data_IF_695868885936
#
_entry.id   IF_695868885936
#
_cell.length_a   1.000
_cell.length_b   1.000
_cell.length_c   1.000
_cell.angle_alpha   90.00
_cell.angle_beta   90.00
_cell.angle_gamma   90.00
#
_symmetry.space_group_name_H-M   'P 1'
#
loop_
_entity.id
_entity.type
_entity.pdbx_description
1 polymer ?
#
# COMPACT_ATOMS: atom_id res chain seq x y z
N UNK A 1 16.88 39.86 -8.47
CA UNK A 1 16.61 38.28 -8.16
C UNK A 1 15.37 38.41 -9.45
N UNK A 2 14.33 38.58 -10.26
CA UNK A 2 13.71 38.32 -10.96
C UNK A 2 13.71 38.54 -12.40
N UNK A 3 15.13 39.23 -12.08
CA UNK A 3 15.99 39.80 -13.72
C UNK A 3 16.98 38.58 -13.74
N UNK A 4 17.93 37.94 -12.90
CA UNK A 4 18.53 36.86 -12.96
C UNK A 4 17.37 35.66 -13.48
N UNK A 5 16.78 35.15 -12.81
CA UNK A 5 15.89 33.98 -13.39
C UNK A 5 15.35 33.95 -14.94
N UNK A 6 14.94 35.69 -15.14
CA UNK A 6 14.48 35.92 -16.54
C UNK A 6 16.04 35.59 -17.48
N UNK A 7 16.99 35.72 -16.78
CA UNK A 7 18.24 35.62 -17.77
C UNK A 7 18.99 34.39 -17.88
N UNK A 8 18.52 33.25 -17.13
CA UNK A 8 18.95 32.08 -17.43
C UNK A 8 17.64 30.71 -18.40
N UNK A 9 18.42 30.37 -19.24
CA UNK A 9 17.83 29.97 -20.26
C UNK A 9 17.31 28.37 -19.75
N UNK A 10 17.60 28.08 -18.99
CA UNK A 10 17.05 26.70 -17.82
C UNK A 10 15.63 27.20 -17.33
N UNK A 11 15.57 28.43 -17.02
CA UNK A 11 14.38 28.62 -16.48
C UNK A 11 13.34 29.13 -17.29
N UNK A 12 13.31 29.71 -18.69
CA UNK A 12 12.54 29.68 -19.62
C UNK A 12 12.36 28.56 -20.31
N UNK A 13 12.95 27.14 -20.15
CA UNK A 13 12.75 26.21 -20.73
C UNK A 13 11.69 25.52 -19.86
N UNK A 14 11.86 25.79 -18.81
CA UNK A 14 10.60 24.63 -17.60
C UNK A 14 9.10 25.88 -17.80
N UNK A 15 9.48 27.12 -18.23
CA UNK A 15 7.92 27.96 -18.12
C UNK A 15 7.70 27.39 -19.65
N UNK A 16 8.36 27.44 -20.32
CA UNK A 16 7.76 27.18 -22.03
C UNK A 16 7.41 25.18 -22.17
N UNK A 17 7.78 24.45 -21.16
CA UNK A 17 7.47 23.22 -21.25
C UNK A 17 6.40 23.23 -20.37
N UNK A 18 6.47 24.00 -19.50
CA UNK A 18 4.63 24.19 -18.55
C UNK A 18 3.77 24.47 -19.36
N UNK A 19 3.55 25.42 -20.42
CA UNK A 19 3.04 26.24 -21.40
C UNK A 19 2.49 24.67 -22.31
N UNK A 20 3.50 24.03 -22.70
CA UNK A 20 3.29 22.74 -24.00
C UNK A 20 2.84 21.82 -23.32
N UNK A 21 2.87 21.55 -21.74
CA UNK A 21 2.22 20.12 -21.47
C UNK A 21 0.53 20.67 -20.71
N UNK A 22 0.18 22.18 -20.43
CA UNK A 22 -0.79 22.50 -20.65
C UNK A 22 -1.99 22.19 -21.66
N UNK A 23 -1.19 23.06 -22.38
CA UNK A 23 -1.72 22.96 -23.49
C UNK A 23 -2.45 21.29 -24.27
N UNK A 24 -1.25 20.65 -23.98
CA UNK A 24 -1.60 19.52 -24.81
C UNK A 24 -3.00 18.44 -23.69
N UNK A 25 -3.12 19.19 -22.20
CA UNK A 25 -3.96 18.63 -21.35
C UNK A 25 -4.92 19.36 -22.00
N UNK A 26 -5.25 20.46 -21.90
CA UNK A 26 -6.09 21.40 -22.58
C UNK A 26 -7.29 20.59 -23.58
N UNK A 27 -5.95 20.04 -24.29
CA UNK A 27 -6.65 19.24 -25.68
C UNK A 27 -7.02 17.83 -25.46
N UNK A 28 -6.22 16.94 -24.93
CA UNK A 28 -6.21 15.89 -24.44
C UNK A 28 -7.28 15.84 -23.82
N UNK A 29 -8.15 14.40 -24.66
CA UNK A 29 -9.37 14.31 -23.95
C UNK A 29 -8.93 12.60 -23.00
N UNK A 30 -9.02 12.68 -21.72
CA UNK A 30 -9.14 11.99 -20.77
C UNK A 30 -10.42 11.65 -19.72
N UNK A 31 -10.60 10.15 -19.84
CA UNK A 31 -11.67 9.81 -19.68
C UNK A 31 -12.36 10.29 -17.67
N UNK A 32 -11.53 11.08 -17.12
CA UNK A 32 -12.48 11.40 -16.13
C UNK A 32 -12.49 13.21 -16.06
N UNK A 33 -11.97 13.58 -17.29
CA UNK A 33 -12.15 14.95 -17.37
C UNK A 33 -13.85 15.09 -17.73
N UNK A 34 -15.01 15.54 -16.88
CA UNK A 34 -16.01 16.21 -17.25
C UNK A 34 -16.42 16.45 -18.53
N UNK A 35 -17.85 15.83 -19.03
CA UNK A 35 -17.92 16.49 -20.38
C UNK A 35 -18.25 18.06 -20.59
N UNK A 36 -18.28 18.79 -19.16
CA UNK A 36 -18.72 19.94 -19.65
C UNK A 36 -17.53 21.47 -19.64
N UNK A 37 -16.27 20.83 -19.69
CA UNK A 37 -15.06 21.36 -19.93
C UNK A 37 -14.69 21.13 -21.27
N UNK A 38 -15.47 21.81 -22.11
CA UNK A 38 -15.04 22.15 -24.16
C UNK A 38 -14.39 23.83 -23.54
N UNK A 39 -14.05 23.64 -24.64
CA UNK A 39 -13.23 24.44 -25.28
C UNK A 39 -14.04 25.75 -26.17
N UNK A 40 -13.72 26.50 -26.61
CA UNK A 40 -14.70 27.52 -27.46
C UNK A 40 -13.40 27.11 -28.80
N UNK A 41 -13.85 27.22 -30.44
CA UNK A 41 -13.13 27.35 -31.05
C UNK A 41 -12.11 28.18 -31.46
N UNK A 42 -12.31 29.49 -31.23
CA UNK A 42 -11.65 30.44 -30.81
C UNK A 42 -10.27 30.34 -29.81
N UNK A 43 -10.89 29.46 -28.52
CA UNK A 43 -9.81 29.21 -27.82
C UNK A 43 -8.71 28.43 -28.34
N UNK A 44 -9.19 27.50 -29.18
CA UNK A 44 -8.59 25.76 -29.39
C UNK A 44 -7.52 26.33 -31.14
N UNK A 45 -7.67 27.73 -31.80
CA UNK A 45 -7.06 28.52 -32.60
C UNK A 45 -6.21 29.20 -31.66
N UNK A 46 -6.26 29.90 -30.85
CA UNK A 46 -5.48 30.55 -29.89
C UNK A 46 -4.17 29.39 -29.33
N UNK A 47 -5.07 28.64 -29.08
CA UNK A 47 -3.52 26.96 -28.23
C UNK A 47 -2.82 26.95 -29.16
N UNK A 48 -3.42 26.88 -30.72
CA UNK A 48 -2.22 25.98 -31.45
C UNK A 48 -1.78 27.40 -32.24
N UNK A 49 -1.85 28.55 -32.42
CA UNK A 49 -0.60 29.66 -32.49
C UNK A 49 -0.12 29.77 -31.70
N UNK A 50 -0.56 29.84 -29.84
CA UNK A 50 0.76 30.11 -29.02
C UNK A 50 1.34 29.08 -28.81
N UNK A 51 1.15 27.96 -28.95
CA UNK A 51 1.95 26.53 -29.03
C UNK A 51 2.94 26.52 -30.28
N UNK A 52 2.90 26.86 -31.29
CA UNK A 52 3.46 27.18 -32.48
C UNK A 52 4.60 28.53 -32.01
N UNK A 53 4.35 29.58 -31.28
CA UNK A 53 5.13 30.49 -30.50
C UNK A 53 5.82 30.06 -29.80
N UNK A 54 5.69 29.09 -28.62
CA UNK A 54 6.53 28.33 -28.06
C UNK A 54 7.86 27.47 -28.28
N UNK A 55 6.98 26.71 -29.59
CA UNK A 55 8.19 25.76 -30.48
C UNK A 55 9.44 26.40 -31.13
N UNK A 56 8.80 27.68 -31.48
CA UNK A 56 9.58 28.80 -31.82
C UNK A 56 11.12 29.45 -31.09
N UNK A 57 10.42 30.21 -29.55
CA UNK A 57 11.04 30.25 -28.40
C UNK A 57 11.92 28.92 -28.00
N UNK A 58 11.26 27.93 -28.12
CA UNK A 58 12.39 26.59 -27.44
C UNK A 58 13.53 26.45 -28.29
N UNK A 59 13.11 26.82 -29.72
CA UNK A 59 14.68 26.32 -30.47
C UNK A 59 15.55 27.73 -30.67
N UNK A 60 14.70 29.12 -30.44
CA UNK A 60 15.67 29.85 -30.27
C UNK A 60 16.29 29.94 -29.09
N UNK A 61 16.18 29.11 -28.05
CA UNK A 61 17.05 29.06 -26.31
C UNK A 61 18.07 27.83 -26.24
N UNK A 62 19.46 28.90 -26.43
CA UNK A 62 20.56 27.65 -26.32
C UNK A 62 20.97 27.21 -24.82
N UNK A 63 21.46 25.96 -24.85
CA UNK A 63 22.28 24.93 -26.14
C UNK A 63 21.42 24.23 -26.57
N UNK A 64 21.54 24.12 -27.47
CA UNK A 64 20.68 22.97 -28.97
C UNK A 64 19.10 22.99 -28.40
N UNK A 65 18.74 24.27 -28.59
CA UNK A 65 17.37 24.77 -28.89
C UNK A 65 16.93 23.46 -29.87
N UNK A 66 16.80 23.52 -31.22
CA UNK A 66 16.40 22.92 -32.28
C UNK A 66 16.21 21.02 -31.73
N UNK A 67 17.21 21.04 -30.94
CA UNK A 67 17.03 18.69 -30.36
C UNK A 67 16.19 19.17 -29.52
N UNK A 68 16.41 20.02 -28.57
CA UNK A 68 15.41 20.20 -27.27
C UNK A 68 14.35 20.16 -28.06
N UNK A 69 13.71 21.09 -28.43
CA UNK A 69 12.32 21.02 -29.39
C UNK A 69 12.07 20.09 -29.68
N UNK A 70 12.75 19.08 -30.48
CA UNK A 70 12.75 17.93 -31.39
C UNK A 70 12.37 16.97 -30.35
N UNK A 71 12.79 16.68 -29.23
CA UNK A 71 13.11 16.01 -27.82
C UNK A 71 11.57 16.12 -27.33
N UNK A 72 11.21 17.23 -26.76
CA UNK A 72 9.60 18.01 -26.47
C UNK A 72 8.81 17.31 -27.11
N UNK A 73 8.55 17.33 -28.77
CA UNK A 73 7.78 17.21 -29.52
C UNK A 73 7.89 15.71 -29.10
N UNK A 74 8.83 14.62 -29.39
CA UNK A 74 8.91 13.25 -29.03
C UNK A 74 8.12 13.47 -27.46
N UNK A 75 8.80 13.49 -26.60
CA UNK A 75 7.78 13.03 -25.56
C UNK A 75 6.36 13.27 -25.45
N UNK A 76 5.85 14.94 -25.81
CA UNK A 76 4.36 14.79 -25.81
C UNK A 76 3.88 14.25 -26.63
N UNK A 77 4.08 13.20 -27.49
CA UNK A 77 3.96 12.46 -28.45
C UNK A 77 3.71 11.07 -27.91
N UNK A 78 4.95 10.50 -27.09
CA UNK A 78 4.66 9.34 -26.37
C UNK A 78 3.34 9.82 -25.14
N UNK A 79 3.15 10.68 -24.59
CA UNK A 79 1.78 11.16 -23.55
C UNK A 79 0.44 11.00 -24.18
N UNK A 80 0.55 11.68 -25.48
CA UNK A 80 -0.57 11.26 -25.99
C UNK A 80 -0.72 9.83 -26.45
N UNK A 81 0.13 8.81 -26.47
CA UNK A 81 -0.02 7.50 -27.31
C UNK A 81 -0.59 7.07 -25.06
N UNK A 82 0.18 7.35 -24.11
CA UNK A 82 0.36 6.77 -22.75
C UNK A 82 -1.29 6.99 -22.49
N UNK A 83 -1.54 8.63 -22.41
CA UNK A 83 -3.09 8.73 -22.41
C UNK A 83 -4.26 8.06 -23.27
N UNK A 84 -4.42 7.58 -24.58
CA UNK A 84 -5.24 7.18 -25.31
C UNK A 84 -4.96 5.38 -24.63
N UNK A 85 -4.01 4.97 -24.13
CA UNK A 85 -3.79 3.65 -23.63
C UNK A 85 -4.53 3.62 -22.58
N UNK A 86 -4.16 4.54 -21.81
CA UNK A 86 -4.95 4.97 -20.12
C UNK A 86 -6.73 5.01 -20.57
N UNK A 87 -6.76 5.74 -21.59
CA UNK A 87 -7.97 5.35 -22.05
C UNK A 87 -8.77 4.41 -22.36
N UNK A 88 -8.02 3.58 -22.92
CA UNK A 88 -8.72 2.28 -23.25
C UNK A 88 -8.88 1.53 -22.00
N UNK A 89 -8.59 1.93 -20.88
CA UNK A 89 -8.93 1.16 -19.59
C UNK A 89 -7.63 0.22 -19.43
N UNK A 90 -6.21 0.46 -20.13
CA UNK A 90 -5.15 0.00 -19.80
C UNK A 90 -4.76 -1.53 -20.33
N UNK A 91 -4.78 -1.65 -21.81
CA UNK A 91 -4.80 -2.92 -21.88
C UNK A 91 -3.73 -3.78 -21.96
N UNK A 92 -3.65 -5.02 -21.33
CA UNK A 92 -2.32 -5.46 -21.28
C UNK A 92 -0.59 -5.56 -22.30
N UNK A 93 0.15 -5.29 -22.16
CA UNK A 93 1.14 -5.22 -23.17
C UNK A 93 1.40 -6.80 -23.29
N UNK A 94 1.06 -7.72 -22.28
CA UNK A 94 1.19 -9.46 -22.88
C UNK A 94 0.67 -9.21 -24.27
N UNK A 95 1.47 -9.11 -25.18
CA UNK A 95 0.70 -9.62 -26.66
C UNK A 95 0.90 -11.30 -26.08
N UNK A 96 -0.62 -12.22 -26.21
CA UNK A 96 -0.53 -13.39 -26.32
C UNK A 96 0.36 -13.94 -27.56
N UNK A 97 1.44 -14.89 -28.07
CA UNK A 97 1.61 -15.33 -28.91
C UNK A 97 0.68 -15.56 -29.53
N UNK A 98 0.02 -15.02 -30.79
CA UNK A 98 -0.98 -15.71 -31.80
C UNK A 98 -0.48 -17.69 -31.99
N UNK A 99 -1.87 -18.33 -31.82
CA UNK A 99 -1.27 -19.35 -31.74
C UNK A 99 -0.76 -20.33 -33.55
N UNK A 100 0.66 -20.88 -33.12
CA UNK A 100 1.15 -21.17 -34.28
C UNK A 100 0.00 -21.23 -34.75
N UNK A 101 -0.22 -21.01 -36.37
CA UNK A 101 -1.53 -21.20 -37.30
C UNK A 101 -0.64 -22.06 -38.27
N UNK A 102 0.65 -21.96 -38.19
CA UNK A 102 1.15 -22.91 -39.60
C UNK A 102 2.17 -23.19 -39.09
N UNK A 103 2.58 -24.35 -39.03
CA UNK A 103 3.81 -25.64 -38.54
C UNK A 103 4.71 -24.30 -39.62
N UNK A 104 5.40 -24.03 -38.78
CA UNK A 104 6.65 -23.35 -39.49
C UNK A 104 7.92 -24.59 -39.80
N UNK A 105 7.65 -24.78 -41.58
CA UNK A 105 7.91 -25.92 -41.75
C UNK A 105 9.82 -25.83 -41.36
N UNK A 106 10.14 -26.99 -40.72
CA UNK A 106 11.25 -26.87 -40.22
C UNK A 106 12.40 -26.49 -41.72
N UNK A 107 12.81 -25.45 -41.14
CA UNK A 107 14.03 -24.94 -41.65
C UNK A 107 15.16 -26.05 -41.33
N UNK A 108 15.32 -27.12 -42.52
CA UNK A 108 16.32 -27.45 -42.38
C UNK A 108 17.92 -26.97 -41.96
N UNK A 109 17.77 -27.43 -40.61
CA UNK A 109 19.14 -27.30 -39.75
C UNK A 109 20.04 -28.31 -40.45
N UNK A 110 20.94 -28.02 -40.58
CA UNK A 110 22.45 -28.80 -40.86
C UNK A 110 22.50 -29.86 -40.05
N UNK A 111 22.01 -31.30 -40.09
CA UNK A 111 22.34 -31.78 -38.89
C UNK A 111 23.91 -31.55 -38.33
N UNK A 112 23.11 -31.27 -36.68
CA UNK A 112 24.34 -30.86 -35.89
C UNK A 112 25.67 -32.40 -36.64
N UNK A 113 26.93 -31.74 -36.56
CA UNK A 113 27.78 -32.49 -37.36
C UNK A 113 27.63 -33.89 -35.82
N UNK A 114 28.08 -35.37 -36.30
CA UNK A 114 27.42 -36.25 -35.82
C UNK A 114 28.58 -36.60 -34.79
N UNK A 115 29.64 -35.90 -34.87
CA UNK A 115 30.31 -36.06 -33.74
C UNK A 115 30.26 -35.36 -32.20
N UNK A 116 29.08 -34.67 -32.39
CA UNK A 116 28.34 -33.96 -31.06
C UNK A 116 28.01 -34.99 -30.10
N UNK A 117 27.29 -35.83 -31.15
CA UNK A 117 26.10 -36.48 -31.03
C UNK A 117 26.42 -38.35 -30.01
N UNK A 118 27.09 -38.47 -29.26
CA UNK A 118 27.44 -39.90 -28.92
C UNK A 118 26.92 -40.89 -29.61
N UNK A 119 26.89 -41.66 -30.46
CA UNK A 119 26.20 -42.85 -31.18
C UNK A 119 26.02 -44.22 -29.89
N UNK A 120 24.19 -44.33 -30.16
CA UNK A 120 23.91 -45.16 -29.28
C UNK A 120 22.23 -44.26 -28.71
N UNK A 121 21.82 -45.16 -27.87
CA UNK A 121 20.60 -45.21 -27.65
C UNK A 121 20.21 -43.99 -26.84
N UNK A 122 21.35 -43.42 -25.97
CA UNK A 122 21.02 -42.07 -25.38
C UNK A 122 22.06 -41.55 -25.88
N UNK A 123 21.31 -40.06 -26.66
CA UNK A 123 22.21 -39.36 -27.67
C UNK A 123 22.27 -38.42 -26.85
N UNK A 124 23.81 -38.80 -26.01
CA UNK A 124 24.35 -38.22 -25.10
C UNK A 124 25.62 -37.06 -25.63
N UNK A 125 25.36 -35.60 -25.39
CA UNK A 125 26.48 -34.58 -25.73
C UNK A 125 27.81 -35.33 -25.40
N UNK A 126 28.62 -35.21 -26.49
CA UNK A 126 30.15 -35.61 -26.13
C UNK A 126 30.48 -34.13 -26.70
N UNK A 127 31.09 -33.79 -24.96
CA UNK A 127 32.39 -33.00 -25.38
C UNK A 127 33.52 -33.66 -24.93
N UNK A 128 34.71 -32.48 -25.41
CA UNK A 128 35.98 -33.31 -25.84
C UNK A 128 36.61 -33.15 -23.99
N UNK A 129 36.27 -32.76 -23.17
CA UNK A 129 36.44 -33.84 -21.99
C UNK A 129 35.29 -33.98 -21.12
N UNK A 130 35.92 -35.29 -20.06
CA UNK A 130 34.38 -35.67 -19.51
C UNK A 130 34.04 -35.35 -18.36
N UNK A 131 34.61 -34.18 -17.96
CA UNK A 131 33.98 -33.32 -17.01
C UNK A 131 32.59 -32.51 -17.64
N UNK A 132 33.29 -31.98 -19.05
CA UNK A 132 32.19 -31.08 -19.81
C UNK A 132 31.04 -32.35 -20.27
N UNK A 133 31.13 -33.24 -20.42
CA UNK A 133 30.27 -34.13 -21.02
C UNK A 133 29.57 -34.92 -19.87
N UNK A 134 29.96 -34.59 -18.66
CA UNK A 134 29.03 -35.61 -17.70
C UNK A 134 28.06 -34.54 -17.14
N UNK A 135 28.52 -32.68 -16.97
CA UNK A 135 27.96 -31.85 -16.81
C UNK A 135 26.62 -31.68 -17.73
N UNK A 136 27.12 -31.69 -19.49
CA UNK A 136 26.35 -31.72 -20.24
C UNK A 136 24.90 -32.64 -20.83
N UNK A 137 25.44 -33.80 -20.33
CA UNK A 137 24.15 -34.48 -19.77
C UNK A 137 23.74 -34.69 -18.42
N UNK A 138 23.77 -33.92 -17.72
CA UNK A 138 23.35 -33.70 -16.07
C UNK A 138 22.38 -33.97 -16.32
N UNK A 139 21.22 -33.09 -17.02
CA UNK A 139 19.87 -32.57 -17.22
C UNK A 139 19.83 -33.08 -19.12
N UNK A 140 18.53 -33.28 -19.67
CA UNK A 140 18.82 -33.23 -21.05
C UNK A 140 17.62 -31.92 -21.41
N UNK A 141 16.95 -31.42 -20.74
CA UNK A 141 16.67 -29.82 -20.46
C UNK A 141 16.43 -29.24 -19.26
N UNK A 142 17.24 -28.07 -19.25
CA UNK A 142 17.58 -27.18 -18.29
C UNK A 142 16.33 -26.22 -17.33
N UNK A 143 15.33 -26.43 -18.39
CA UNK A 143 14.09 -25.88 -17.96
C UNK A 143 12.95 -26.50 -16.89
N UNK A 144 12.97 -28.35 -17.85
CA UNK A 144 12.73 -29.32 -16.64
C UNK A 144 13.82 -29.60 -15.22
N UNK A 145 14.97 -29.15 -15.58
CA UNK A 145 15.66 -29.31 -14.89
C UNK A 145 15.94 -28.00 -13.40
N UNK A 146 15.21 -27.25 -13.61
CA UNK A 146 14.79 -25.79 -12.80
C UNK A 146 13.62 -25.98 -12.56
N UNK A 147 12.37 -26.84 -12.83
CA UNK A 147 11.46 -27.44 -12.33
C UNK A 147 11.54 -28.50 -11.53
N UNK A 148 12.68 -29.18 -11.23
CA UNK A 148 13.07 -30.40 -9.99
C UNK A 148 12.25 -29.81 -8.44
N UNK A 149 11.66 -30.69 -7.72
CA UNK A 149 11.11 -30.43 -6.55
C UNK A 149 12.95 -30.20 -5.56
N UNK A 150 13.20 -30.78 -6.01
CA UNK A 150 14.54 -31.09 -5.34
C UNK A 150 15.37 -29.69 -5.17
N UNK A 151 14.72 -28.35 -6.13
CA UNK A 151 15.16 -27.04 -6.08
C UNK A 151 14.07 -26.30 -5.65
N UNK A 152 13.35 -26.74 -5.18
CA UNK A 152 12.39 -26.12 -3.98
C UNK A 152 13.19 -25.65 -2.77
N UNK A 153 14.17 -25.33 -2.65
CA UNK A 153 14.62 -24.46 -1.07
C UNK A 153 13.62 -24.10 -0.25
N UNK A 154 12.63 -23.78 -0.58
CA UNK A 154 12.02 -23.36 0.10
C UNK A 154 11.15 -23.99 1.58
N UNK A 155 11.49 -23.99 2.74
CA UNK A 155 10.93 -24.87 3.34
C UNK A 155 9.37 -23.96 3.72
N UNK A 156 8.04 -24.85 4.31
CA UNK A 156 7.04 -24.65 4.62
C UNK A 156 7.19 -23.76 5.90
N UNK A 157 5.84 -22.66 6.11
CA UNK A 157 6.01 -22.40 7.57
C UNK A 157 5.85 -23.03 8.58
N UNK A 158 5.37 -24.40 8.55
CA UNK A 158 4.76 -25.45 9.86
C UNK A 158 6.51 -25.85 10.03
N UNK A 159 7.35 -26.05 8.83
CA UNK A 159 8.64 -26.91 9.24
C UNK A 159 9.73 -25.83 9.81
N UNK A 160 9.52 -24.83 9.12
CA UNK A 160 10.64 -23.74 9.82
C UNK A 160 10.47 -22.80 10.67
N UNK A 161 8.95 -22.79 11.07
CA UNK A 161 8.40 -22.37 12.69
C UNK A 161 8.37 -23.12 13.53
N UNK A 162 8.16 -24.71 13.15
CA UNK A 162 8.27 -25.77 14.89
C UNK A 162 8.96 -25.16 15.76
N UNK A 163 10.32 -25.33 14.92
CA UNK A 163 11.23 -25.21 16.80
C UNK A 163 10.87 -23.85 17.42
N UNK A 164 10.42 -22.89 17.04
CA UNK A 164 10.24 -21.60 17.52
C UNK A 164 8.45 -21.69 18.32
N UNK A 165 7.77 -22.68 17.61
CA UNK A 165 6.35 -22.98 17.80
C UNK A 165 6.15 -23.55 19.50
N UNK A 166 7.58 -24.89 19.59
CA UNK A 166 8.04 -25.17 20.89
C UNK A 166 8.26 -24.73 21.53
N UNK A 167 9.36 -23.75 21.22
CA UNK A 167 10.43 -22.60 22.30
C UNK A 167 9.23 -21.74 23.05
N UNK A 168 7.66 -21.42 22.18
CA UNK A 168 6.56 -20.31 22.70
C UNK A 168 5.58 -21.60 23.65
N UNK A 169 5.83 -22.62 23.87
CA UNK A 169 4.99 -23.27 24.89
C UNK A 169 5.23 -23.11 26.72
N UNK A 170 4.75 -22.68 26.98
CA UNK A 170 4.98 -22.42 28.61
C UNK A 170 5.94 -23.78 29.39
N UNK A 171 5.64 -24.94 28.84
CA UNK A 171 5.49 -26.23 29.44
C UNK A 171 7.27 -26.33 29.31
N UNK A 172 7.63 -25.87 27.89
CA UNK A 172 9.17 -26.26 27.56
C UNK A 172 10.24 -25.46 28.56
N UNK A 173 9.89 -24.78 28.89
CA UNK A 173 10.78 -24.02 30.61
C UNK A 173 11.89 -23.42 29.67
N UNK A 174 11.79 -22.82 28.35
CA UNK A 174 12.89 -21.90 27.71
C UNK A 174 13.04 -20.53 27.94
N UNK A 175 14.08 -20.22 28.72
CA UNK A 175 14.57 -18.97 29.19
C UNK A 175 14.64 -17.70 27.68
N UNK A 176 13.80 -16.89 27.67
CA UNK A 176 13.60 -15.77 26.37
C UNK A 176 14.83 -15.42 25.72
N UNK A 177 16.05 -15.59 26.53
CA UNK A 177 17.42 -15.49 26.26
C UNK A 177 17.59 -16.81 24.66
N UNK A 178 17.48 -17.79 25.12
CA UNK A 178 17.72 -18.73 23.79
C UNK A 178 16.62 -18.99 22.89
N UNK A 179 14.99 -18.35 22.92
CA UNK A 179 14.63 -18.33 21.83
C UNK A 179 15.31 -18.31 20.53
N UNK A 180 14.59 -18.88 19.71
CA UNK A 180 15.32 -19.14 17.81
C UNK A 180 15.03 -17.49 17.85
N UNK A 181 13.41 -16.97 18.02
CA UNK A 181 13.18 -15.71 17.40
C UNK A 181 14.18 -14.49 18.14
N UNK A 182 14.78 -14.54 19.05
CA UNK A 182 15.47 -13.88 19.42
C UNK A 182 17.08 -13.76 18.86
N UNK A 183 17.26 -14.32 17.45
CA UNK A 183 18.41 -14.95 16.76
C UNK A 183 18.53 -13.85 15.41
N UNK A 184 18.71 -13.56 15.62
CA UNK A 184 18.61 -12.29 14.27
C UNK A 184 18.45 -12.58 12.96
N UNK A 185 19.54 -13.79 12.46
CA UNK A 185 19.44 -14.50 11.26
C UNK A 185 18.28 -15.35 11.28
N UNK A 186 18.02 -15.90 12.04
CA UNK A 186 16.75 -16.68 11.81
C UNK A 186 15.48 -15.50 12.06
N UNK A 187 15.20 -14.22 12.78
CA UNK A 187 14.50 -13.43 12.72
C UNK A 187 14.58 -13.09 10.79
N UNK A 188 15.44 -13.04 10.34
CA UNK A 188 15.32 -11.94 8.88
C UNK A 188 14.87 -13.63 8.31
N UNK A 189 15.49 -14.67 8.04
CA UNK A 189 14.87 -15.63 7.33
C UNK A 189 13.35 -15.68 7.80
N UNK A 190 12.46 -15.77 8.93
CA UNK A 190 11.41 -15.73 9.39
C UNK A 190 10.81 -14.92 8.44
N UNK A 191 11.19 -13.67 8.56
CA UNK A 191 10.57 -12.44 7.98
C UNK A 191 10.58 -12.86 6.40
N UNK A 192 11.05 -13.15 5.77
CA UNK A 192 10.99 -13.39 4.54
C UNK A 192 10.41 -14.44 4.11
N UNK A 193 10.59 -15.34 4.90
CA UNK A 193 9.57 -16.53 4.26
C UNK A 193 7.75 -16.17 4.78
N UNK A 194 7.48 -15.07 5.64
CA UNK A 194 6.21 -15.09 6.21
C UNK A 194 5.95 -14.03 5.12
N UNK A 195 6.48 -12.82 4.57
CA UNK A 195 6.43 -12.29 3.62
C UNK A 195 6.28 -13.09 2.36
N UNK A 196 6.25 -14.04 2.02
CA UNK A 196 6.40 -14.84 0.43
C UNK A 196 5.01 -15.72 0.88
N UNK A 197 4.93 -16.52 1.90
CA UNK A 197 4.01 -17.69 2.18
C UNK A 197 2.87 -16.95 3.13
N UNK A 198 2.77 -15.61 3.67
CA UNK A 198 2.00 -15.63 4.63
C UNK A 198 0.92 -14.64 4.17
N UNK A 199 -0.35 -14.96 4.30
CA UNK A 199 -1.37 -13.91 3.35
C UNK A 199 -1.26 -12.63 4.14
N UNK A 200 -1.07 -12.98 5.75
CA UNK A 200 -1.56 -12.06 6.78
C UNK A 200 -0.29 -10.69 6.74
N UNK A 201 0.94 -11.15 6.21
CA UNK A 201 2.02 -10.41 6.24
C UNK A 201 1.90 -8.89 5.89
N UNK A 202 1.32 -8.29 5.09
CA UNK A 202 0.56 -6.94 4.12
C UNK A 202 -0.43 -6.22 4.99
N UNK A 203 -0.83 -7.05 5.82
CA UNK A 203 -2.19 -6.34 6.22
C UNK A 203 -1.48 -5.26 7.03
N UNK A 204 -2.76 -4.23 6.98
CA UNK A 204 -2.49 -2.83 7.70
C UNK A 204 -2.90 -3.16 9.23
N UNK A 205 -2.09 -3.11 10.04
CA UNK A 205 -1.88 -3.60 11.64
C UNK A 205 -1.51 -2.40 12.29
N UNK A 206 -2.74 -2.07 12.68
CA UNK A 206 -2.45 -0.37 13.68
C UNK A 206 -1.22 -0.60 15.24
N UNK A 207 -0.99 -2.22 15.00
CA UNK A 207 -0.03 -2.64 16.19
C UNK A 207 1.43 -1.91 15.97
N UNK A 208 2.22 -0.98 16.47
CA UNK A 208 3.53 -0.49 16.26
C UNK A 208 4.01 -2.09 17.10
N UNK A 209 5.00 -2.33 15.73
CA UNK A 209 5.89 -3.42 16.75
C UNK A 209 6.91 -2.64 17.06
N UNK A 210 7.69 -2.61 17.93
CA UNK A 210 8.67 -2.33 18.76
C UNK A 210 9.92 -2.92 18.61
N UNK A 211 10.02 -4.21 18.39
CA UNK A 211 11.02 -4.81 18.29
C UNK A 211 10.83 -6.05 17.29
N UNK A 212 11.68 -6.95 16.66
CA UNK A 212 11.44 -7.62 15.29
C UNK A 212 11.39 -9.11 16.13
N UNK A 213 11.87 -9.05 17.65
CA UNK A 213 11.73 -10.87 18.15
C UNK A 213 10.52 -10.52 18.58
N UNK A 214 9.31 -9.65 19.12
CA UNK A 214 8.13 -9.37 19.79
C UNK A 214 7.14 -9.62 18.18
N UNK A 215 7.61 -8.99 17.10
CA UNK A 215 7.10 -9.21 16.20
C UNK A 215 6.96 -10.81 16.00
N UNK A 216 7.80 -11.57 15.61
CA UNK A 216 7.82 -13.20 15.48
C UNK A 216 7.44 -13.72 16.21
N UNK A 217 7.39 -13.49 17.64
CA UNK A 217 6.53 -14.04 19.04
C UNK A 217 4.70 -14.34 18.96
N UNK A 218 4.52 -12.80 18.29
CA UNK A 218 2.91 -12.77 18.00
C UNK A 218 2.64 -13.68 16.91
N UNK A 219 3.67 -13.31 15.60
CA UNK A 219 3.13 -14.36 14.63
C UNK A 219 2.91 -16.04 14.76
N UNK A 220 4.35 -15.98 15.62
CA UNK A 220 4.76 -17.66 16.00
C UNK A 220 3.34 -17.91 16.84
N UNK A 221 2.54 -17.32 17.76
CA UNK A 221 1.16 -17.24 18.49
C UNK A 221 0.46 -17.65 17.50
N UNK A 222 -0.35 -16.71 16.98
CA UNK A 222 -1.05 -17.00 15.48
C UNK A 222 -0.52 -18.30 14.45
N UNK A 223 0.42 -18.56 14.04
CA UNK A 223 0.74 -20.14 13.28
C UNK A 223 0.61 -20.96 13.93
N UNK A 224 0.32 -21.13 15.64
CA UNK A 224 0.51 -22.29 16.59
C UNK A 224 -1.10 -22.34 16.84
N UNK A 225 -1.95 -20.96 16.80
CA UNK A 225 -3.56 -21.32 16.63
C UNK A 225 -4.05 -21.73 15.33
N UNK A 226 -3.36 -21.35 14.04
CA UNK A 226 -4.05 -21.67 12.59
C UNK A 226 -3.76 -23.49 12.28
N UNK A 227 -2.53 -24.04 13.08
CA UNK A 227 -2.17 -25.35 12.54
C UNK A 227 -3.45 -26.19 13.06
N UNK A 228 -3.95 -27.05 12.69
CA UNK A 228 -4.82 -27.96 13.36
C UNK A 228 -3.44 -29.25 14.37
N UNK A 229 -4.23 -29.52 15.40
CA UNK A 229 -3.26 -30.23 16.49
C UNK A 229 -2.84 -31.43 15.11
N UNK A 230 -1.75 -32.22 15.55
CA UNK A 230 -0.65 -33.50 15.20
C UNK A 230 -1.69 -34.19 15.26
N UNK A 231 -2.44 -35.35 14.65
CA UNK A 231 -3.61 -36.43 14.90
C UNK A 231 -2.89 -37.42 15.98
N UNK A 232 -3.12 -37.35 17.25
CA UNK A 232 -2.97 -38.68 17.99
C UNK A 232 -4.03 -38.76 18.97
N UNK A 233 -5.15 -39.42 18.93
CA UNK A 233 -5.73 -40.44 19.65
C UNK A 233 -7.04 -39.16 20.59
N UNK A 234 -8.19 -39.91 20.21
CA UNK A 234 -9.44 -39.49 20.89
C UNK A 234 -9.50 -39.41 22.61
N UNK A 235 -10.17 -38.62 23.38
CA UNK A 235 -10.34 -39.43 24.27
C UNK A 235 -11.71 -37.42 24.80
N UNK A 236 -13.07 -37.93 24.32
CA UNK A 236 -14.25 -37.75 25.36
C UNK A 236 -14.10 -36.63 26.24
N UNK A 237 -14.89 -35.69 25.56
CA UNK A 237 -15.64 -34.58 26.91
C UNK A 237 -16.19 -33.40 26.35
N UNK A 238 -17.85 -33.12 25.20
CA UNK A 238 -18.04 -32.09 25.23
C UNK A 238 -18.30 -31.01 24.57
N UNK A 239 -18.52 -31.04 23.12
CA UNK A 239 -19.19 -29.64 23.15
C UNK A 239 -20.13 -29.38 23.66
N UNK A 240 -20.04 -27.63 23.75
CA UNK A 240 -20.17 -26.39 23.69
C UNK A 240 -19.47 -24.86 23.66
N UNK A 241 -20.29 -24.65 22.96
CA UNK A 241 -20.28 -22.96 22.26
C UNK A 241 -19.25 -22.66 21.38
N UNK A 242 -19.45 -22.93 20.26
CA UNK A 242 -18.79 -21.91 19.19
C UNK A 242 -19.77 -20.52 18.70
N UNK A 243 -19.60 -19.03 20.07
CA UNK A 243 -20.23 -18.47 19.76
C UNK A 243 -19.41 -16.74 20.65
N UNK A 244 -19.43 -16.17 19.93
CA UNK A 244 -18.39 -14.77 21.01
C UNK A 244 -16.52 -15.10 21.02
N UNK A 245 -15.76 -14.99 20.31
CA UNK A 245 -14.53 -14.86 20.16
C UNK A 245 -13.93 -13.75 19.60
N UNK A 246 -14.76 -12.76 19.45
CA UNK A 246 -13.82 -11.06 18.97
C UNK A 246 -14.09 -10.28 19.71
N UNK A 247 -14.46 -10.06 21.12
CA UNK A 247 -14.54 -9.57 22.17
C UNK A 247 -13.39 -9.44 22.98
N UNK A 248 -12.84 -10.67 23.25
CA UNK A 248 -12.17 -11.16 24.18
C UNK A 248 -10.04 -10.86 24.11
N UNK A 249 -9.91 -9.84 22.72
CA UNK A 249 -8.67 -9.25 22.37
C UNK A 249 -8.66 -8.01 23.34
N UNK A 250 -10.01 -7.25 23.61
CA UNK A 250 -9.73 -5.52 24.54
C UNK A 250 -9.24 -6.02 25.74
N UNK A 251 -8.00 -6.29 26.26
CA UNK A 251 -7.68 -6.44 27.63
C UNK A 251 -5.99 -5.36 27.46
N UNK A 252 -6.40 -4.36 27.58
CA UNK A 252 -5.54 -3.75 28.30
C UNK A 252 -4.08 -3.57 28.53
N UNK A 253 -3.08 -3.64 28.20
CA UNK A 253 -1.65 -3.27 28.20
C UNK A 253 -1.17 -2.04 27.78
N UNK A 254 -1.58 -1.32 27.62
CA UNK A 254 -0.89 0.18 27.12
C UNK A 254 -0.70 1.16 28.55
N UNK A 255 0.39 1.44 28.64
CA UNK A 255 0.30 2.44 29.43
C UNK A 255 -0.63 4.12 29.39
N UNK A 256 -0.79 4.48 30.80
CA UNK A 256 -2.15 5.66 30.24
C UNK A 256 -1.65 6.78 29.77
N UNK A 257 -0.24 7.32 29.30
CA UNK A 257 0.15 8.10 28.63
C UNK A 257 -0.15 8.49 27.60
N UNK A 258 -0.06 6.37 26.69
CA UNK A 258 -0.44 6.58 25.27
C UNK A 258 -1.60 6.70 24.92
N UNK A 259 -3.03 6.65 25.72
CA UNK A 259 -4.51 6.79 25.45
C UNK A 259 -4.75 8.13 25.27
N UNK A 260 -4.13 8.98 25.60
CA UNK A 260 -4.18 10.77 25.77
C UNK A 260 -3.86 11.18 24.85
N UNK A 261 -2.94 10.62 23.61
CA UNK A 261 -2.49 11.32 22.24
C UNK A 261 -3.23 10.81 20.86
N UNK A 262 -4.07 9.50 21.86
CA UNK A 262 -4.94 8.70 19.82
C UNK A 262 -6.50 9.55 20.02
N UNK A 263 -6.99 10.09 18.65
CA UNK A 263 -8.37 10.44 18.46
C UNK A 263 -8.89 9.38 18.89
N UNK A 264 -10.21 10.85 19.39
CA UNK A 264 -11.30 9.66 20.09
C UNK A 264 -12.08 9.02 18.94
N UNK A 265 -12.27 7.52 19.86
CA UNK A 265 -13.18 6.80 18.90
C UNK A 265 -14.74 7.02 18.63
N UNK A 266 -14.98 6.07 17.62
CA UNK A 266 -16.62 6.49 17.38
C UNK A 266 -17.53 6.33 18.73
N UNK A 267 -17.38 5.16 19.93
CA UNK A 267 -17.96 4.75 20.66
C UNK A 267 -17.96 6.15 22.17
N UNK A 268 -16.78 6.50 21.67
CA UNK A 268 -16.37 7.56 22.72
C UNK A 268 -16.49 9.44 22.02
N UNK A 269 -16.88 9.03 21.00
CA UNK A 269 -17.75 10.08 20.22
C UNK A 269 -19.27 10.55 20.76
N UNK A 270 -19.75 9.05 20.60
CA UNK A 270 -20.95 8.80 20.79
C UNK A 270 -21.68 8.97 22.28
N UNK A 271 -20.69 8.25 23.02
CA UNK A 271 -21.49 8.60 24.00
C UNK A 271 -20.66 9.93 24.86
N UNK A 272 -20.21 10.74 24.44
CA UNK A 272 -19.68 12.15 24.73
C UNK A 272 -21.08 13.13 24.18
N UNK A 273 -21.53 12.63 22.57
CA UNK A 273 -23.06 13.83 22.12
C UNK A 273 -23.61 13.01 23.42
N UNK A 274 -23.93 12.14 23.91
CA UNK A 274 -25.39 11.98 24.73
C UNK A 274 -25.30 13.16 26.07
N UNK A 275 -24.05 13.63 26.25
CA UNK A 275 -24.07 13.93 27.49
C UNK A 275 -23.95 15.92 27.28
N UNK A 276 -22.91 15.99 25.78
CA UNK A 276 -22.93 17.04 25.24
C UNK A 276 -24.55 17.95 24.76
N UNK A 277 -25.31 16.92 24.42
CA UNK A 277 -26.89 17.42 24.35
C UNK A 277 -26.97 18.90 23.97
N UNK A 278 -27.76 19.67 24.15
CA UNK A 278 -28.02 21.15 24.17
C UNK A 278 -26.90 22.23 23.73
N UNK A 279 -26.27 21.59 24.45
CA UNK A 279 -25.04 22.70 24.13
C UNK A 279 -23.58 22.56 23.15
N UNK A 280 -24.07 21.48 21.94
CA UNK A 280 -23.22 21.40 21.19
C UNK A 280 -23.25 23.03 20.33
N UNK A 281 -24.25 23.65 19.98
CA UNK A 281 -24.09 25.00 19.46
C UNK A 281 -23.18 25.70 20.25
N UNK A 282 -22.92 25.84 21.59
CA UNK A 282 -22.23 26.69 22.53
C UNK A 282 -20.92 26.05 22.16
N UNK A 283 -20.48 25.34 22.07
CA UNK A 283 -19.33 24.18 21.66
C UNK A 283 -18.88 24.66 20.52
N UNK A 284 -19.69 24.78 19.74
CA UNK A 284 -19.39 24.37 17.95
C UNK A 284 -18.47 25.97 17.82
N UNK A 285 -18.45 27.27 17.84
CA UNK A 285 -17.46 28.20 18.03
C UNK A 285 -16.28 27.77 18.19
N UNK A 286 -16.09 27.03 19.36
CA UNK A 286 -14.81 27.39 20.04
C UNK A 286 -13.16 26.09 19.75
N UNK A 287 -14.40 25.25 18.72
CA UNK A 287 -14.15 24.05 17.89
C UNK A 287 -13.30 24.38 16.00
N UNK A 288 -13.75 25.70 16.03
CA UNK A 288 -13.39 26.97 15.07
C UNK A 288 -14.20 26.21 13.45
N UNK A 289 -15.70 25.47 14.04
CA UNK A 289 -16.26 25.32 13.48
C UNK A 289 -17.17 26.30 12.22
N UNK A 290 -17.25 26.57 11.05
CA UNK A 290 -17.68 27.28 10.02
C UNK A 290 -19.27 27.83 10.18
N UNK A 291 -19.68 29.02 10.12
CA UNK A 291 -21.00 29.56 10.66
C UNK A 291 -22.51 28.84 9.50
N UNK A 292 -21.30 28.27 8.22
CA UNK A 292 -22.05 27.69 7.34
C UNK A 292 -22.59 25.94 7.77
N UNK A 293 -21.59 25.28 8.61
CA UNK A 293 -21.41 24.00 9.25
C UNK A 293 -22.85 24.12 10.23
N UNK A 294 -22.18 24.84 11.15
CA UNK A 294 -23.59 24.68 12.10
C UNK A 294 -24.47 25.21 12.20
N UNK A 295 -24.85 25.71 10.64
CA UNK A 295 -26.56 25.83 10.39
C UNK A 295 -27.10 24.67 9.45
N UNK A 296 -25.78 23.96 9.07
CA UNK A 296 -26.19 23.34 8.38
C UNK A 296 -26.40 21.71 9.40
N UNK A 297 -25.92 21.83 9.94
CA UNK A 297 -25.94 20.54 11.83
C UNK A 297 -27.29 20.75 12.03
N UNK A 298 -27.41 22.62 12.50
CA UNK A 298 -29.24 22.43 12.75
C UNK A 298 -30.42 22.26 12.01
N UNK A 299 -30.24 22.28 10.30
CA UNK A 299 -30.72 21.85 9.18
C UNK A 299 -31.35 20.27 9.36
N UNK A 300 -30.30 19.63 9.51
CA UNK A 300 -29.83 18.08 8.54
C UNK A 300 -30.65 17.15 9.91
N UNK A 301 -31.01 17.62 11.29
CA UNK A 301 -31.75 16.70 12.37
C UNK A 301 -32.37 17.74 13.33
N UNK A 302 -33.61 16.86 13.73
CA UNK A 302 -35.02 17.73 15.22
C UNK A 302 -34.00 17.41 16.19
N UNK A 303 -33.16 16.21 15.95
CA UNK A 303 -32.63 15.38 17.45
C UNK A 303 -31.21 16.12 17.28
N UNK A 304 -31.37 16.38 19.15
CA UNK A 304 -30.22 16.91 19.74
C UNK A 304 -28.83 16.60 19.56
N UNK A 305 -29.23 15.29 19.88
CA UNK A 305 -28.34 14.38 20.35
C UNK A 305 -27.56 13.88 18.86
N UNK A 306 -28.50 13.87 17.77
CA UNK A 306 -27.64 13.73 16.49
C UNK A 306 -27.07 14.98 15.92
N UNK A 307 -27.88 16.09 16.14
CA UNK A 307 -26.63 17.48 16.12
C UNK A 307 -25.42 17.32 16.93
N UNK A 308 -25.31 16.83 18.16
CA UNK A 308 -23.79 16.76 19.12
C UNK A 308 -23.11 15.74 18.30
N UNK A 309 -23.40 15.14 17.95
CA UNK A 309 -23.05 13.69 17.06
C UNK A 309 -22.24 14.26 15.97
N UNK A 310 -23.15 14.86 15.08
CA UNK A 310 -22.67 15.49 13.52
C UNK A 310 -21.55 16.57 13.59
N UNK A 311 -22.09 17.41 15.17
CA UNK A 311 -20.59 18.35 15.09
C UNK A 311 -19.35 17.91 15.55
N UNK A 312 -19.16 16.76 16.75
CA UNK A 312 -17.76 16.17 17.13
C UNK A 312 -17.66 15.24 15.92
N UNK A 313 -18.63 14.12 14.82
CA UNK A 313 -17.57 13.66 13.73
C UNK A 313 -17.15 14.78 12.73
N UNK A 314 -17.79 15.69 12.27
CA UNK A 314 -17.32 16.88 11.84
C UNK A 314 -16.00 17.72 12.46
N UNK A 315 -16.19 17.67 13.55
CA UNK A 315 -14.75 18.30 14.23
C UNK A 315 -13.78 17.57 13.71
N UNK A 316 -14.13 16.11 14.37
CA UNK A 316 -12.83 14.88 13.77
C UNK A 316 -12.51 14.65 12.87
N UNK A 317 -12.97 14.95 11.81
CA UNK A 317 -13.23 14.89 10.10
C UNK A 317 -11.85 16.28 9.93
N UNK A 318 -11.84 17.25 10.39
CA UNK A 318 -11.57 18.82 10.39
C UNK A 318 -10.20 18.89 11.10
N UNK A 319 -9.66 17.84 12.01
CA UNK A 319 -8.55 17.92 13.01
C UNK A 319 -7.89 16.30 12.73
N UNK A 320 -8.77 15.17 12.34
CA UNK A 320 -7.73 14.32 12.13
C UNK A 320 -7.26 13.69 13.39
N UNK A 321 -5.37 13.44 13.03
CA UNK A 321 -5.44 12.70 14.02
C UNK A 321 -5.22 13.19 15.47
N UNK A 322 -5.24 15.05 15.25
CA UNK A 322 -5.41 15.69 16.52
C UNK A 322 -6.93 16.13 17.48
N UNK A 323 -7.92 15.09 17.17
CA UNK A 323 -9.25 14.82 17.53
C UNK A 323 -9.12 14.29 18.55
N UNK A 324 -8.11 14.52 19.87
CA UNK A 324 -8.29 13.51 20.97
C UNK A 324 -8.91 14.35 22.46
N UNK A 325 -8.86 13.70 23.33
CA UNK A 325 -9.70 14.08 24.39
C UNK A 325 -9.34 15.14 24.80
N UNK A 326 -7.80 15.52 25.19
CA UNK A 326 -7.50 16.73 25.91
C UNK A 326 -7.92 17.48 25.15
N UNK A 327 -7.81 17.87 23.71
CA UNK A 327 -8.22 18.72 22.59
C UNK A 327 -9.44 19.63 22.55
N UNK A 328 -10.68 18.59 22.85
CA UNK A 328 -11.95 18.96 23.72
C UNK A 328 -12.12 18.74 25.03
N UNK A 329 -11.19 18.60 25.85
CA UNK A 329 -11.48 19.55 27.34
C UNK A 329 -11.36 20.49 27.18
N UNK A 330 -9.83 21.13 26.32
CA UNK A 330 -9.60 22.68 26.08
C UNK A 330 -10.62 23.79 25.53
N UNK A 331 -11.50 22.79 24.74
CA UNK A 331 -12.55 23.56 23.97
C UNK A 331 -13.51 23.79 25.07
N UNK A 332 -13.71 22.76 25.36
CA UNK A 332 -14.77 22.71 26.31
C UNK A 332 -14.46 23.77 27.98
N UNK A 333 -13.49 23.82 28.93
CA UNK A 333 -13.06 24.53 29.32
C UNK A 333 -13.55 26.29 28.78
N UNK A 334 -12.63 26.73 27.39
CA UNK A 334 -13.11 27.90 27.07
C UNK A 334 -14.47 28.16 26.75
N UNK A 335 -14.98 27.50 26.42
CA UNK A 335 -16.49 27.55 26.21
C UNK A 335 -17.77 27.29 27.60
N UNK A 336 -16.90 27.44 28.51
CA UNK A 336 -17.83 27.76 30.24
C UNK A 336 -18.14 26.32 30.50
N UNK A 337 -17.91 25.14 29.91
CA UNK A 337 -18.45 24.06 29.89
C UNK A 337 -18.10 22.94 30.64
N UNK A 338 -17.49 23.33 32.36
CA UNK A 338 -16.03 22.58 33.01
C UNK A 338 -17.14 21.39 33.44
N UNK A 339 -18.22 21.57 34.14
CA UNK A 339 -18.48 19.82 34.60
C UNK A 339 -18.75 19.05 33.30
N UNK A 340 -18.55 19.41 31.93
CA UNK A 340 -19.04 18.55 30.58
C UNK A 340 -17.39 17.83 30.70
N UNK A 341 -16.37 18.95 30.95
CA UNK A 341 -15.14 18.82 30.75
C UNK A 341 -14.55 17.43 31.92
N UNK A 342 -14.82 18.18 33.29
CA UNK A 342 -14.68 16.95 34.47
C UNK A 342 -15.28 15.44 33.90
N UNK A 343 -16.50 15.74 33.64
CA UNK A 343 -17.08 14.42 33.11
C UNK A 343 -16.05 13.57 32.10
N UNK A 344 -15.42 14.48 31.03
CA UNK A 344 -14.43 13.47 30.17
C UNK A 344 -13.32 13.06 30.70
N UNK A 345 -12.77 13.58 31.42
CA UNK A 345 -11.87 14.07 32.46
C UNK A 345 -11.63 12.82 33.21
N UNK A 346 -12.85 12.68 33.60
CA UNK A 346 -13.29 11.81 34.77
C UNK A 346 -13.19 9.83 34.11
N UNK A 347 -13.83 9.88 32.90
CA UNK A 347 -14.31 8.54 31.80
C UNK A 347 -13.08 8.47 31.55
N UNK A 348 -11.92 9.21 31.14
CA UNK A 348 -10.74 8.76 30.68
C UNK A 348 -9.42 8.22 31.50
N UNK A 349 -9.69 8.89 32.70
CA UNK A 349 -9.07 8.65 34.41
C UNK A 349 -9.78 7.15 34.72
N UNK A 350 -11.04 7.22 34.78
CA UNK A 350 -12.03 5.57 35.06
C UNK A 350 -11.38 4.75 34.23
N UNK A 351 -10.83 4.95 33.09
CA UNK A 351 -10.39 3.55 32.10
C UNK A 351 -9.35 3.12 32.32
N UNK A 352 -7.99 3.78 33.56
CA UNK A 352 -6.65 3.47 33.46
C UNK A 352 -6.66 2.06 34.33
#
# INVERSE_FOLDING_TARGET
LMDLQLSDSNFRRHILLQYLILFQYLKGQVKFKSSNYVLTDEQSLWIEDTTKAVYQLLSENPPDGERFSKMVEHILNTEENWNSWKNEGCPSFVKERPPDSKPMRPVRKRPAPEDFLGKGSNKKILMGNEELTRLWNLCPDNMEACKSESREYMPTLEEFFEEAIEQADPENMVENKYKAVNNSNYGWRALRLLARRSPHFFQPTNQQFKSLPEYLENMVIKLAKELPPPSEEIKTGEDEDEEDNDALLKENNESPEVQRDKAMTGEQIESFANKLGEQWKALAPYLEMKESDIRQIELDSEDVKMRAKQLLVAWQDQEGPHATPENLITALTKAGLGELAESLTNDTEGSS
#
